data_IF_444809419005
#
_entry.id   IF_444809419005
#
_cell.length_a   1.000
_cell.length_b   1.000
_cell.length_c   1.000
_cell.angle_alpha   90.00
_cell.angle_beta   90.00
_cell.angle_gamma   90.00
#
_symmetry.space_group_name_H-M   'P 1'
#
loop_
_entity.id
_entity.type
_entity.pdbx_description
1 polymer ?
#
# COMPACT_ATOMS: atom_id res chain seq x y z
N UNK A 1 11.72 -9.56 6.13
CA UNK A 1 11.11 -9.75 4.94
C UNK A 1 12.24 -10.14 3.88
N UNK A 2 11.45 -11.74 3.83
CA UNK A 2 12.82 -12.47 3.10
C UNK A 2 12.91 -12.36 1.45
N UNK A 3 12.65 -10.44 0.90
CA UNK A 3 13.12 -10.22 -0.52
C UNK A 3 12.53 -11.12 -1.65
N UNK A 4 11.21 -12.12 -0.95
CA UNK A 4 10.44 -12.47 -2.08
C UNK A 4 9.53 -11.84 -3.24
N UNK A 5 9.78 -12.02 -4.87
CA UNK A 5 8.96 -11.67 -5.16
C UNK A 5 7.62 -11.88 -5.46
N UNK A 6 6.33 -11.12 -5.42
CA UNK A 6 5.09 -11.39 -5.29
C UNK A 6 4.79 -11.16 -6.36
N UNK A 7 4.87 -10.18 -7.65
CA UNK A 7 4.51 -10.42 -9.05
C UNK A 7 5.61 -9.55 -10.06
N UNK A 8 5.48 -10.41 -10.82
CA UNK A 8 6.59 -10.28 -12.01
C UNK A 8 5.76 -9.65 -12.71
N UNK A 9 5.80 -8.35 -13.39
CA UNK A 9 5.11 -7.61 -14.27
C UNK A 9 5.86 -6.83 -15.27
N UNK A 10 5.99 -6.86 -16.56
CA UNK A 10 6.04 -5.78 -17.78
C UNK A 10 5.21 -4.46 -17.47
N UNK A 11 3.82 -4.38 -17.29
CA UNK A 11 3.09 -3.30 -17.40
C UNK A 11 2.84 -3.10 -15.77
N UNK A 12 2.93 -2.07 -15.21
CA UNK A 12 2.92 -1.05 -14.15
C UNK A 12 1.44 -0.34 -13.84
N UNK A 13 0.84 -0.38 -14.81
CA UNK A 13 -0.26 0.30 -14.71
C UNK A 13 -1.43 -0.45 -14.23
N UNK A 14 -1.51 -1.79 -15.41
CA UNK A 14 -2.39 -3.06 -15.01
C UNK A 14 -2.36 -3.08 -14.03
N UNK A 15 -0.86 -3.44 -13.29
CA UNK A 15 -1.03 -3.87 -11.72
C UNK A 15 -1.30 -3.08 -11.19
N UNK A 16 -1.26 -2.13 -10.92
CA UNK A 16 -1.89 -1.05 -10.06
C UNK A 16 -3.59 -1.21 -10.08
N UNK A 17 -3.77 -1.07 -11.16
CA UNK A 17 -5.52 -0.91 -11.69
C UNK A 17 -6.29 -1.90 -11.34
N UNK A 18 -5.44 -3.29 -11.28
CA UNK A 18 -6.11 -4.35 -11.59
C UNK A 18 -5.65 -5.03 -10.59
N UNK A 19 -4.20 -5.95 -10.40
CA UNK A 19 -4.29 -6.82 -9.64
C UNK A 19 -3.94 -6.38 -8.19
N UNK A 20 -3.21 -5.21 -8.06
CA UNK A 20 -3.29 -5.01 -6.62
C UNK A 20 -3.76 -5.29 -5.48
N UNK A 21 -5.01 -5.10 -5.97
CA UNK A 21 -6.18 -5.27 -4.88
C UNK A 21 -6.76 -6.71 -4.13
N UNK A 22 -6.04 -7.92 -5.44
CA UNK A 22 -6.14 -9.12 -4.90
C UNK A 22 -4.85 -9.20 -4.36
N UNK A 23 -3.65 -9.03 -4.92
CA UNK A 23 -2.00 -9.09 -3.99
C UNK A 23 -2.56 -8.35 -2.65
N UNK A 24 -3.04 -6.93 -2.84
CA UNK A 24 -3.21 -6.08 -1.16
C UNK A 24 -4.22 -7.20 -0.17
N UNK A 25 -5.33 -8.13 -0.49
CA UNK A 25 -5.81 -9.18 0.48
C UNK A 25 -4.77 -10.14 0.80
N UNK A 26 -4.32 -10.67 0.45
CA UNK A 26 -3.10 -11.69 0.87
C UNK A 26 -2.28 -11.05 1.72
N UNK A 27 -1.61 -10.03 1.50
CA UNK A 27 -0.59 -9.23 2.05
C UNK A 27 -0.86 -8.41 3.35
N UNK A 28 -1.56 -7.87 3.32
CA UNK A 28 -2.78 -7.40 4.65
C UNK A 28 -2.76 -8.19 5.52
N UNK A 29 -2.84 -9.87 5.29
CA UNK A 29 -3.26 -10.90 5.79
C UNK A 29 -1.66 -11.15 6.24
N UNK A 30 -0.52 -11.49 6.14
CA UNK A 30 0.77 -11.63 5.93
C UNK A 30 1.18 -10.27 6.71
N UNK A 31 1.13 -9.38 6.46
CA UNK A 31 2.04 -7.80 7.07
C UNK A 31 0.65 -6.82 7.85
N UNK A 32 -0.13 -7.01 8.51
CA UNK A 32 -0.66 -6.41 8.98
C UNK A 32 -0.01 -5.03 9.63
N UNK A 33 1.12 -4.80 9.81
CA UNK A 33 1.72 -3.70 10.53
C UNK A 33 2.03 -2.73 9.16
N UNK A 34 1.93 -3.38 7.79
CA UNK A 34 1.86 -2.56 6.73
C UNK A 34 1.12 -1.51 6.22
N UNK A 35 1.54 -0.57 5.62
CA UNK A 35 0.34 0.51 5.06
C UNK A 35 -0.08 -0.01 3.59
N UNK A 36 -1.31 -0.37 3.67
CA UNK A 36 -1.79 -0.82 2.59
C UNK A 36 -3.00 -0.07 1.49
N UNK A 37 -3.05 1.20 1.05
CA UNK A 37 -3.62 2.17 0.77
C UNK A 37 -4.82 1.51 0.02
N UNK A 38 -5.89 1.95 -0.20
CA UNK A 38 -7.43 1.82 -1.01
C UNK A 38 -7.04 2.28 -2.41
N UNK A 39 -6.49 3.32 -2.44
CA UNK A 39 -6.23 4.13 -3.65
C UNK A 39 -4.26 4.16 -4.32
N UNK A 40 -4.01 2.99 -4.54
CA UNK A 40 -2.74 3.00 -5.04
C UNK A 40 -1.52 3.86 -5.14
N UNK A 41 -2.53 4.29 -6.62
CA UNK A 41 -1.61 5.66 -7.64
C UNK A 41 -1.64 6.78 -6.88
N UNK A 42 -2.43 7.30 -5.96
CA UNK A 42 -2.54 8.75 -4.83
C UNK A 42 -2.17 8.36 -3.55
N UNK A 43 -1.65 7.66 -3.59
CA UNK A 43 -1.03 7.04 -2.25
C UNK A 43 0.65 7.53 -2.12
N UNK A 44 0.85 8.65 -1.09
CA UNK A 44 2.06 9.60 -0.76
C UNK A 44 3.24 7.85 -0.46
N UNK A 45 4.71 7.76 -1.17
CA UNK A 45 5.82 7.08 -0.70
C UNK A 45 6.11 7.30 0.70
N UNK A 46 5.69 6.14 1.30
CA UNK A 46 6.34 5.72 2.98
C UNK A 46 7.70 5.05 2.79
N UNK A 47 8.91 5.57 3.55
CA UNK A 47 9.63 5.05 3.95
C UNK A 47 9.31 4.21 5.32
N UNK A 48 8.83 2.88 4.80
CA UNK A 48 8.39 1.70 6.14
C UNK A 48 7.29 1.77 6.28
N UNK A 49 7.02 1.12 7.62
CA UNK A 49 5.39 0.55 8.44
C UNK A 49 5.15 2.41 9.10
N UNK A 50 4.46 2.97 8.55
CA UNK A 50 3.81 3.95 9.45
C UNK A 50 3.52 3.41 10.79
N UNK A 51 4.44 4.08 11.47
CA UNK A 51 4.30 4.15 12.89
C UNK A 51 3.10 4.79 13.70
N UNK A 52 2.37 4.01 14.44
CA UNK A 52 0.63 4.30 14.58
C UNK A 52 0.25 6.55 15.17
N UNK A 53 1.14 6.78 15.48
CA UNK A 53 1.41 7.72 16.16
C UNK A 53 0.78 9.30 15.07
N UNK A 54 0.62 8.97 13.78
CA UNK A 54 0.33 9.98 12.78
C UNK A 54 -1.07 10.29 11.84
N UNK A 55 -1.75 9.14 12.80
CA UNK A 55 -3.23 9.21 11.92
C UNK A 55 -4.01 10.76 12.27
N UNK A 56 -3.96 11.45 13.10
CA UNK A 56 -4.75 12.55 13.46
C UNK A 56 -4.49 13.89 12.68
N UNK A 57 -3.43 14.09 12.01
CA UNK A 57 -3.09 15.23 11.25
C UNK A 57 -3.46 15.59 9.69
N UNK A 58 -3.29 14.06 8.88
CA UNK A 58 -3.71 14.40 7.39
C UNK A 58 -5.26 14.22 7.05
N UNK A 59 -6.10 14.61 7.98
CA UNK A 59 -7.47 14.10 7.58
C UNK A 59 -8.21 15.87 8.40
N UNK A 60 -7.57 17.03 8.10
CA UNK A 60 -8.18 18.10 8.59
C UNK A 60 -7.47 19.13 7.43
N UNK A 61 -7.95 19.07 6.69
CA UNK A 61 -7.49 20.04 5.75
C UNK A 61 -7.85 20.72 4.27
N UNK A 62 -9.67 20.34 3.68
CA UNK A 62 -10.38 20.00 3.01
C UNK A 62 -11.54 20.82 3.03
N UNK A 63 -11.07 21.92 3.37
CA UNK A 63 -13.03 22.64 3.37
C UNK A 63 -12.38 24.45 3.39
#
# INVERSE_FOLDING_TARGET
>A
PGFKPVQLTKDLHSFWSDAYFEVRKELRRRYPKHYWPDNPLEAQAVRGVRRHGNLTKDNMGAR
#
